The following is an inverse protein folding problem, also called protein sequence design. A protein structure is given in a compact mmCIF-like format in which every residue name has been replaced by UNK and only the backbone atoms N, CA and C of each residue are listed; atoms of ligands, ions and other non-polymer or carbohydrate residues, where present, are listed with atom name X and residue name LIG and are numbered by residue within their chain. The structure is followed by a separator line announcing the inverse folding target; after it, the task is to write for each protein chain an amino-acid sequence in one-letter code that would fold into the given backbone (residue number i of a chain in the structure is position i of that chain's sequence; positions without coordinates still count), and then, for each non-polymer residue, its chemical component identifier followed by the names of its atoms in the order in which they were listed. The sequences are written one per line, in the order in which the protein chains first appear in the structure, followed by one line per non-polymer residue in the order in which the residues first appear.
data_IF_753838524027
#
_entry.id   IF_753838524027
#
_cell.length_a   1.000
_cell.length_b   1.000
_cell.length_c   1.000
_cell.angle_alpha   90.00
_cell.angle_beta   90.00
_cell.angle_gamma   90.00
#
_symmetry.space_group_name_H-M   'P 1'
#
loop_
_entity.id
_entity.type
_entity.pdbx_description
1 polymer ?
#
# COMPACT_ATOMS: atom_id res chain seq x y z
N UNK A 1 -44.13 -6.35 54.46
CA UNK A 1 -44.21 -5.42 53.17
C UNK A 1 -42.79 -5.25 52.89
N UNK A 2 -41.71 -5.80 52.93
CA UNK A 2 -41.09 -5.29 52.26
C UNK A 2 -39.64 -5.65 51.65
N UNK A 3 -39.83 -7.07 50.43
CA UNK A 3 -39.37 -7.68 50.23
C UNK A 3 -39.91 -7.63 48.39
N UNK A 4 -40.79 -6.97 48.02
CA UNK A 4 -40.93 -6.56 47.04
C UNK A 4 -40.49 -5.37 46.17
N UNK A 5 -39.85 -4.69 46.76
CA UNK A 5 -39.07 -3.39 46.58
C UNK A 5 -37.87 -3.39 45.99
N UNK A 6 -36.77 -4.27 46.70
CA UNK A 6 -35.57 -4.81 46.60
C UNK A 6 -35.40 -5.75 44.99
N UNK A 7 -36.38 -6.31 44.19
CA UNK A 7 -36.53 -6.83 43.50
C UNK A 7 -36.45 -5.49 41.82
N UNK A 8 -37.49 -5.07 42.39
CA UNK A 8 -37.45 -3.93 40.99
C UNK A 8 -36.74 -2.85 41.21
N UNK A 9 -35.52 -2.70 41.55
CA UNK A 9 -34.42 -1.61 41.92
C UNK A 9 -33.61 -2.55 41.33
N UNK A 10 -33.11 -4.04 41.45
CA UNK A 10 -31.98 -4.23 40.76
C UNK A 10 -31.74 -4.47 39.12
N UNK A 11 -33.50 -4.81 39.25
CA UNK A 11 -33.98 -4.79 37.88
C UNK A 11 -33.68 -3.64 37.19
N UNK A 12 -33.92 -2.25 37.47
CA UNK A 12 -34.04 -0.91 36.86
C UNK A 12 -31.99 -0.97 36.68
N UNK A 13 -31.40 -1.03 37.70
CA UNK A 13 -29.88 -0.74 37.92
C UNK A 13 -29.43 -1.77 36.31
N UNK A 14 -29.97 -2.87 36.22
CA UNK A 14 -29.35 -3.70 35.30
C UNK A 14 -30.00 -3.32 33.80
N UNK A 15 -30.96 -2.69 33.60
CA UNK A 15 -31.71 -2.00 32.18
C UNK A 15 -30.79 -0.64 32.15
N UNK A 16 -29.77 0.18 33.19
CA UNK A 16 -29.30 1.42 32.74
C UNK A 16 -27.54 0.88 31.97
N UNK A 17 -27.17 0.17 32.31
CA UNK A 17 -25.85 -0.18 32.17
C UNK A 17 -25.71 -0.86 30.58
N UNK A 18 -26.40 -1.30 30.08
CA UNK A 18 -26.89 -1.70 28.33
C UNK A 18 -26.72 -0.77 27.37
N UNK A 19 -26.95 0.49 28.05
CA UNK A 19 -27.17 1.98 26.79
C UNK A 19 -25.66 2.03 26.65
N UNK A 20 -24.51 1.99 26.80
CA UNK A 20 -23.63 3.04 26.26
C UNK A 20 -22.07 2.32 26.16
N UNK A 21 -22.49 1.54 24.81
CA UNK A 21 -21.60 0.68 23.96
C UNK A 21 -22.03 0.58 22.79
N UNK A 22 -23.03 1.79 22.49
CA UNK A 22 -22.45 2.40 20.80
C UNK A 22 -21.22 3.69 20.52
N UNK A 23 -19.98 3.37 21.08
CA UNK A 23 -19.35 4.08 20.40
C UNK A 23 -19.18 3.90 18.73
N UNK A 24 -20.00 4.67 18.28
CA UNK A 24 -19.40 5.03 16.80
C UNK A 24 -17.98 5.89 16.72
N UNK A 25 -17.04 4.36 16.32
CA UNK A 25 -15.87 4.10 16.11
C UNK A 25 -16.34 5.03 14.54
N UNK A 26 -15.84 6.68 14.75
CA UNK A 26 -15.59 7.68 13.21
C UNK A 26 -14.59 6.31 12.87
N UNK A 27 -14.52 5.62 11.73
CA UNK A 27 -13.90 5.27 11.09
C UNK A 27 -13.36 6.68 10.48
N UNK A 28 -12.52 7.24 10.32
CA UNK A 28 -11.70 8.40 9.83
C UNK A 28 -11.20 7.77 8.62
N UNK A 29 -12.23 7.63 7.59
CA UNK A 29 -11.87 7.69 6.31
C UNK A 29 -10.22 8.37 6.12
N UNK A 30 -9.57 7.78 5.80
CA UNK A 30 -8.06 8.48 5.51
C UNK A 30 -7.95 8.89 3.70
N UNK A 31 -8.16 10.47 3.71
CA UNK A 31 -8.50 10.20 2.29
C UNK A 31 -7.33 11.27 1.93
N UNK A 32 -7.09 10.29 0.38
CA UNK A 32 -6.21 10.78 -0.81
C UNK A 32 -6.30 11.55 -2.07
N UNK A 33 -7.24 12.38 -2.11
CA UNK A 33 -8.04 13.07 -3.30
C UNK A 33 -6.44 13.84 -4.04
N UNK A 34 -5.65 14.19 -3.50
CA UNK A 34 -4.64 15.04 -3.93
C UNK A 34 -3.26 14.59 -2.76
N UNK A 35 -1.91 15.46 -3.60
CA UNK A 35 -0.65 15.36 -3.03
C UNK A 35 -0.42 15.48 -1.85
N UNK A 36 -1.39 16.47 -0.97
CA UNK A 36 -0.97 17.86 -0.18
C UNK A 36 -1.75 16.42 1.40
N UNK A 37 -2.71 16.20 1.11
CA UNK A 37 -3.48 15.22 1.56
C UNK A 37 -2.56 13.68 1.66
N UNK A 38 -2.47 13.18 0.94
CA UNK A 38 -1.05 11.78 1.23
C UNK A 38 0.13 12.07 1.87
N UNK A 39 0.91 12.82 1.72
CA UNK A 39 1.84 13.65 2.05
C UNK A 39 1.62 13.89 3.64
N UNK A 40 0.64 14.21 4.20
CA UNK A 40 -0.24 14.83 5.12
C UNK A 40 -0.02 13.70 6.10
N UNK A 41 -0.79 12.63 5.54
CA UNK A 41 -0.92 11.33 6.20
C UNK A 41 0.90 10.66 6.07
N UNK A 42 1.37 10.69 5.05
CA UNK A 42 2.97 9.59 5.50
C UNK A 42 3.33 10.26 6.93
N UNK A 43 3.66 11.60 6.80
CA UNK A 43 4.47 12.71 7.68
C UNK A 43 3.26 12.18 8.83
N UNK A 44 2.41 11.77 9.15
CA UNK A 44 1.67 11.66 10.59
C UNK A 44 1.40 9.76 10.55
N UNK A 45 1.64 9.07 9.98
CA UNK A 45 1.26 8.21 9.95
C UNK A 45 2.28 7.03 10.62
N UNK A 46 1.91 6.68 11.89
CA UNK A 46 2.85 5.52 12.83
C UNK A 46 3.68 4.37 11.52
N UNK A 47 2.91 4.26 10.51
CA UNK A 47 3.92 3.22 9.82
C UNK A 47 4.96 3.89 9.45
N UNK A 48 5.54 4.90 8.98
CA UNK A 48 6.02 5.81 8.44
C UNK A 48 7.78 5.16 9.66
N UNK A 49 7.17 5.09 10.95
CA UNK A 49 8.17 5.07 11.52
C UNK A 49 9.42 4.06 11.17
N UNK A 50 8.84 3.00 10.52
CA UNK A 50 10.04 2.19 9.94
C UNK A 50 11.00 2.15 8.86
N UNK A 51 10.45 3.01 8.35
CA UNK A 51 11.18 3.78 7.21
C UNK A 51 11.72 5.26 6.81
N UNK A 52 11.58 5.71 8.18
CA UNK A 52 11.46 7.66 8.52
C UNK A 52 10.92 8.20 7.77
N UNK A 53 10.74 9.27 8.10
CA UNK A 53 9.54 10.80 7.78
C UNK A 53 10.06 11.44 7.00
N UNK A 54 11.53 11.45 7.12
CA UNK A 54 12.50 12.72 6.46
C UNK A 54 12.86 12.80 4.64
N UNK A 55 12.16 13.66 4.27
CA UNK A 55 12.04 13.94 2.51
C UNK A 55 11.60 13.38 1.97
N UNK A 56 9.77 12.60 2.51
CA UNK A 56 9.41 12.47 1.44
C UNK A 56 8.81 12.64 0.31
N UNK A 57 8.91 11.59 -0.61
CA UNK A 57 8.53 12.01 -2.06
C UNK A 57 7.44 11.14 -2.57
N UNK A 58 6.90 11.49 -3.51
CA UNK A 58 5.81 10.83 -4.12
C UNK A 58 6.51 10.21 -5.17
N UNK A 59 6.57 8.69 -6.20
CA UNK A 59 7.26 8.48 -6.87
C UNK A 59 6.36 8.43 -8.05
N UNK A 60 5.45 8.04 -8.28
CA UNK A 60 4.40 8.16 -9.01
C UNK A 60 2.93 8.29 -8.15
N UNK A 61 1.96 7.72 -9.32
CA UNK A 61 0.46 7.76 -9.20
C UNK A 61 -0.05 7.17 -9.88
N UNK A 62 -0.95 6.27 -10.40
CA UNK A 62 -1.69 5.74 -10.64
C UNK A 62 -3.17 5.45 -10.78
N UNK A 63 -3.70 5.65 -12.00
CA UNK A 63 -5.43 5.50 -11.53
C UNK A 63 -5.66 4.11 -12.77
N UNK A 64 -6.38 3.12 -11.60
CA UNK A 64 -6.97 1.93 -12.67
C UNK A 64 -8.31 1.90 -11.83
N UNK A 65 -9.00 1.70 -12.57
CA UNK A 65 -10.51 1.44 -12.18
C UNK A 65 -11.11 2.01 -11.36
N UNK A 66 -11.37 1.67 -10.18
CA UNK A 66 -12.02 2.92 -8.93
C UNK A 66 -10.70 2.78 -8.36
N UNK A 67 -9.14 2.30 -8.26
CA UNK A 67 -8.16 2.84 -7.24
C UNK A 67 -7.33 3.15 -8.06
N UNK A 68 -6.71 3.85 -6.43
CA UNK A 68 -5.60 5.12 -7.17
C UNK A 68 -4.42 4.56 -6.20
N UNK A 69 -3.08 4.03 -6.99
CA UNK A 69 -2.23 3.35 -6.62
C UNK A 69 -0.85 4.62 -6.51
N UNK A 70 -0.20 4.69 -5.16
CA UNK A 70 0.59 5.95 -5.05
C UNK A 70 1.90 5.50 -4.22
N UNK A 71 3.22 4.91 -5.35
CA UNK A 71 4.33 4.85 -4.82
C UNK A 71 5.07 6.39 -4.08
N UNK A 72 6.14 5.73 -3.22
CA UNK A 72 6.77 7.00 -1.87
C UNK A 72 7.73 6.57 -2.22
N UNK A 73 8.76 7.69 -1.88
CA UNK A 73 9.98 7.40 -0.76
C UNK A 73 10.45 8.43 0.18
N UNK A 74 10.88 8.02 1.35
CA UNK A 74 11.84 8.85 2.28
C UNK A 74 13.03 8.44 2.22
N UNK A 75 13.88 8.87 3.10
CA UNK A 75 15.62 8.42 2.63
C UNK A 75 15.81 7.34 3.45
N UNK A 76 14.94 6.86 3.87
CA UNK A 76 15.81 5.61 4.38
C UNK A 76 14.47 4.06 3.79
N UNK A 77 13.85 4.36 3.06
CA UNK A 77 12.67 3.56 2.70
C UNK A 77 11.27 4.02 1.56
N UNK A 78 10.92 2.93 0.82
CA UNK A 78 9.99 3.02 -0.43
C UNK A 78 9.00 2.20 -0.31
N UNK A 79 7.59 2.60 -0.63
CA UNK A 79 6.12 1.92 -0.68
C UNK A 79 5.40 2.52 -0.99
N UNK A 80 3.94 1.86 -1.12
CA UNK A 80 2.95 2.21 -1.61
C UNK A 80 1.61 2.44 -0.97
N UNK A 81 1.01 3.32 -1.62
CA UNK A 81 -0.93 3.38 -0.82
C UNK A 81 -1.60 2.95 -1.63
N UNK A 82 -2.37 2.23 -1.47
CA UNK A 82 -3.90 1.67 -2.18
C UNK A 82 -4.98 2.81 -1.55
N UNK A 83 -5.57 3.41 -2.69
CA UNK A 83 -6.84 4.32 -2.13
C UNK A 83 -7.79 3.59 -2.93
N UNK A 84 -8.84 3.45 -2.62
CA UNK A 84 -9.99 3.27 -3.02
C UNK A 84 -11.48 4.11 -3.22
N UNK A 85 -12.17 4.47 -4.50
CA UNK A 85 -12.77 5.44 -4.57
C UNK A 85 -14.38 5.28 -3.89
N UNK A 86 -14.69 5.77 -3.11
CA UNK A 86 -15.98 5.95 -2.70
C UNK A 86 -17.83 5.89 -3.21
N UNK A 87 -18.12 6.14 -2.94
CA UNK A 87 -19.85 6.37 -3.16
C UNK A 87 -19.51 8.24 -3.51
N UNK A 88 -19.01 8.74 -2.96
CA UNK A 88 -18.97 9.95 -3.06
C UNK A 88 -17.98 11.04 -3.64
N UNK A 89 -16.69 10.11 -4.19
CA UNK A 89 -16.16 10.35 -5.72
C UNK A 89 -14.37 10.35 -4.69
N UNK A 90 -14.53 10.34 -3.50
CA UNK A 90 -13.34 10.36 -2.51
C UNK A 90 -12.21 9.13 -2.74
N UNK A 91 -11.27 9.11 -2.35
CA UNK A 91 -10.47 8.55 -2.48
C UNK A 91 -10.02 8.23 -1.27
N UNK A 92 -10.61 6.90 -0.38
CA UNK A 92 -9.69 6.46 0.73
C UNK A 92 -8.79 5.39 0.91
N UNK A 93 -7.86 5.47 1.90
CA UNK A 93 -7.00 4.47 2.05
C UNK A 93 -7.34 3.15 2.54
N UNK A 94 -7.00 2.01 2.05
CA UNK A 94 -7.61 1.04 1.78
C UNK A 94 -6.31 -0.19 2.21
N UNK A 95 -5.16 0.33 2.08
CA UNK A 95 -3.88 -0.88 1.97
C UNK A 95 -2.43 0.46 1.88
N UNK A 96 -1.90 0.19 3.00
CA UNK A 96 -0.11 0.62 2.98
C UNK A 96 1.19 -0.46 3.02
N UNK A 97 2.21 -0.38 2.51
CA UNK A 97 3.15 -1.23 2.38
C UNK A 97 4.55 -0.29 2.59
N UNK A 98 5.49 -0.35 3.24
CA UNK A 98 6.77 0.29 3.22
C UNK A 98 7.71 -0.78 3.58
N UNK A 99 9.05 -0.84 2.97
CA UNK A 99 10.14 -1.20 3.12
C UNK A 99 11.27 -0.50 3.56
N UNK A 100 12.31 -0.92 4.22
CA UNK A 100 14.14 0.04 4.73
C UNK A 100 14.51 -0.49 3.17
N UNK A 101 15.34 0.47 2.07
CA UNK A 101 16.07 0.49 1.73
C UNK A 101 17.80 -0.29 2.33
N UNK A 102 18.02 -0.78 2.06
CA UNK A 102 19.69 -1.51 2.67
C UNK A 102 20.56 -0.78 1.82
N UNK A 103 21.58 -0.48 3.09
CA UNK A 103 23.36 0.18 2.56
C UNK A 103 23.48 -0.84 1.52
N UNK A 104 24.33 -0.52 0.12
CA UNK A 104 24.57 -1.39 -1.09
C UNK A 104 23.48 -1.48 -2.15
N UNK A 105 22.13 -1.16 -1.67
CA UNK A 105 20.66 -2.08 -2.61
C UNK A 105 20.97 -0.86 -3.85
N UNK A 106 20.31 -0.80 -4.69
CA UNK A 106 20.07 -0.09 -6.14
C UNK A 106 19.27 0.65 -6.23
N UNK A 107 18.79 0.93 -4.52
CA UNK A 107 17.45 1.57 -4.61
C UNK A 107 16.20 1.33 -5.54
N UNK A 108 15.57 0.48 -5.89
CA UNK A 108 14.59 -0.24 -6.18
C UNK A 108 14.28 -1.29 -5.26
N UNK A 109 12.83 -0.80 -5.03
CA UNK A 109 12.26 -2.18 -3.99
C UNK A 109 10.63 -2.52 -5.13
N UNK A 110 10.89 -3.78 -4.65
CA UNK A 110 9.50 -4.94 -5.22
C UNK A 110 8.78 -5.05 -4.31
N UNK A 111 6.89 -4.85 -4.80
CA UNK A 111 6.19 -5.30 -4.07
C UNK A 111 4.95 -6.04 -4.96
N UNK A 112 4.24 -7.18 -4.10
CA UNK A 112 3.03 -7.86 -4.78
C UNK A 112 1.38 -6.45 -4.01
N UNK A 113 1.05 -5.98 -4.50
CA UNK A 113 0.19 -5.14 -4.11
C UNK A 113 -1.41 -5.73 -4.68
N UNK A 114 -2.32 -5.44 -3.78
CA UNK A 114 -3.84 -5.46 -4.13
C UNK A 114 -4.60 -4.33 -4.77
N UNK A 115 -5.53 -4.50 -5.47
CA UNK A 115 -6.32 -3.29 -5.74
C UNK A 115 -7.61 -3.48 -6.40
N UNK A 116 -8.67 -2.90 -6.07
CA UNK A 116 -9.79 -3.21 -6.55
C UNK A 116 -10.60 -3.68 -5.17
N UNK A 117 -10.27 -3.48 -3.98
CA UNK A 117 -10.58 -3.73 -2.75
C UNK A 117 -11.90 -3.75 -2.34
N UNK A 118 -12.33 -2.47 -2.93
CA UNK A 118 -14.41 -2.42 -2.62
C UNK A 118 -15.01 -3.72 -2.93
N UNK A 119 -14.28 -4.62 -3.67
CA UNK A 119 -14.98 -5.93 -4.58
C UNK A 119 -14.75 -7.02 -2.86
N UNK A 120 -14.09 -6.86 -2.30
CA UNK A 120 -13.83 -7.92 -1.40
C UNK A 120 -12.53 -8.27 -1.88
N UNK A 121 -11.60 -8.80 -0.50
CA UNK A 121 -10.44 -8.94 -0.52
C UNK A 121 -10.22 -10.53 -1.85
N UNK A 122 -11.19 -12.04 -1.63
CA UNK A 122 -11.32 -12.45 -2.37
C UNK A 122 -11.34 -11.92 -4.02
N UNK A 123 -12.18 -10.94 -4.61
CA UNK A 123 -12.91 -10.55 -5.90
C UNK A 123 -11.43 -9.14 -6.31
N UNK A 124 -10.31 -8.98 -5.40
CA UNK A 124 -9.08 -7.77 -5.55
C UNK A 124 -8.35 -8.63 -6.60
N UNK A 125 -7.66 -7.63 -7.29
CA UNK A 125 -6.41 -7.87 -8.20
C UNK A 125 -5.08 -7.47 -7.71
N UNK A 126 -4.16 -8.40 -8.40
CA UNK A 126 -3.02 -8.07 -7.84
C UNK A 126 -2.37 -7.20 -9.05
N UNK A 127 -1.07 -6.38 -8.46
CA UNK A 127 -0.01 -6.16 -9.51
C UNK A 127 1.53 -6.36 -8.85
N UNK A 128 1.96 -6.33 -9.07
CA UNK A 128 3.83 -6.16 -9.06
C UNK A 128 4.20 -4.67 -9.42
N UNK A 129 4.50 -4.09 -8.32
CA UNK A 129 4.96 -2.85 -8.34
C UNK A 129 6.36 -2.66 -8.01
N UNK A 130 6.88 -1.90 -8.56
CA UNK A 130 8.67 -1.81 -8.63
C UNK A 130 8.21 0.01 -8.68
N UNK A 131 9.13 0.08 -7.46
CA UNK A 131 9.44 1.65 -7.19
C UNK A 131 11.44 1.77 -7.15
N UNK A 132 11.70 2.61 -8.02
CA UNK A 132 12.95 3.40 -8.10
C UNK A 132 13.04 4.69 -7.37
N UNK A 133 14.06 5.15 -6.64
CA UNK A 133 14.48 6.42 -6.43
C UNK A 133 15.08 6.81 -7.48
N UNK A 134 15.38 6.42 -9.10
CA UNK A 134 15.56 7.33 -10.07
C UNK A 134 17.32 7.51 -9.97
N UNK A 135 18.06 6.58 -9.11
CA UNK A 135 19.42 7.19 -9.15
C UNK A 135 20.18 6.70 -10.50
N UNK A 136 20.31 5.13 -10.09
CA UNK A 136 21.61 4.32 -11.36
C UNK A 136 20.30 3.25 -12.32
N UNK A 137 19.45 2.81 -11.84
CA UNK A 137 18.51 2.11 -12.83
C UNK A 137 17.77 2.68 -13.59
N UNK A 138 17.96 2.45 -14.64
CA UNK A 138 17.19 2.71 -15.99
C UNK A 138 16.21 1.32 -16.34
N UNK A 139 16.91 0.46 -16.36
CA UNK A 139 15.66 -0.61 -16.83
C UNK A 139 15.74 -1.75 -15.41
N UNK A 140 14.59 -2.29 -15.34
CA UNK A 140 14.07 -3.57 -15.07
C UNK A 140 13.84 -4.93 -15.83
N UNK A 141 14.33 -5.92 -15.65
CA UNK A 141 14.26 -7.20 -16.25
C UNK A 141 13.33 -8.41 -15.11
N UNK A 142 12.16 -8.49 -15.22
CA UNK A 142 11.39 -9.05 -14.88
C UNK A 142 10.84 -10.28 -15.16
N UNK A 143 11.72 -11.47 -14.45
CA UNK A 143 10.78 -12.77 -14.65
C UNK A 143 9.59 -13.29 -13.40
N UNK A 144 8.63 -13.47 -14.23
CA UNK A 144 7.95 -14.06 -13.55
C UNK A 144 7.01 -15.42 -14.02
N UNK A 145 7.04 -16.54 -13.19
CA UNK A 145 7.06 -17.78 -13.60
C UNK A 145 8.06 -18.25 -15.33
N UNK A 146 8.93 -18.02 -15.09
CA UNK A 146 9.54 -17.57 -16.33
C UNK A 146 8.85 -16.63 -17.55
N UNK A 147 8.04 -16.22 -17.13
CA UNK A 147 7.83 -15.16 -18.27
C UNK A 147 8.72 -13.80 -18.31
N UNK A 148 9.12 -13.05 -19.44
CA UNK A 148 10.03 -11.88 -19.16
C UNK A 148 9.57 -10.76 -19.67
N UNK A 149 9.47 -9.75 -18.76
CA UNK A 149 9.08 -8.07 -18.54
C UNK A 149 10.01 -6.92 -18.57
N UNK A 150 10.48 -6.71 -19.56
CA UNK A 150 11.11 -5.41 -20.07
C UNK A 150 10.78 -4.30 -19.63
N UNK A 151 11.10 -3.46 -18.34
CA UNK A 151 10.58 -2.08 -18.21
C UNK A 151 11.40 -1.05 -17.91
N UNK A 152 11.48 0.51 -18.62
CA UNK A 152 11.83 1.16 -18.07
C UNK A 152 11.79 2.06 -16.91
N UNK A 153 12.54 2.47 -16.65
CA UNK A 153 13.00 3.49 -15.08
C UNK A 153 12.99 4.87 -15.48
N UNK A 154 12.70 5.52 -14.45
CA UNK A 154 13.25 7.25 -15.44
C UNK A 154 14.73 7.62 -14.19
N UNK A 155 15.80 7.45 -14.99
CA UNK A 155 16.75 8.14 -14.36
C UNK A 155 16.61 9.92 -13.90
N UNK A 156 17.35 10.35 -12.78
CA UNK A 156 17.47 11.71 -12.39
C UNK A 156 16.27 12.02 -11.63
N UNK A 157 15.09 10.89 -11.16
CA UNK A 157 13.88 11.19 -10.39
C UNK A 157 13.19 10.23 -10.55
N UNK A 158 12.76 9.87 -9.29
CA UNK A 158 11.70 8.44 -8.22
C UNK A 158 10.54 8.18 -9.32
N UNK A 159 10.05 7.13 -9.99
CA UNK A 159 9.57 6.42 -10.59
C UNK A 159 8.96 5.07 -10.28
N UNK A 160 7.65 5.20 -10.50
CA UNK A 160 7.26 3.56 -10.21
C UNK A 160 6.51 2.64 -11.55
N UNK A 161 6.77 1.79 -11.54
CA UNK A 161 6.05 0.66 -12.77
C UNK A 161 4.98 0.11 -11.62
N UNK A 162 3.60 -0.11 -12.44
CA UNK A 162 3.11 -1.39 -12.29
C UNK A 162 3.06 -1.90 -13.41
N UNK A 163 2.70 -3.40 -12.67
CA UNK A 163 2.11 -4.41 -13.59
C UNK A 163 1.20 -5.63 -13.05
N UNK A 164 0.00 -5.02 -14.08
CA UNK A 164 -1.42 -5.71 -13.59
C UNK A 164 -1.51 -7.08 -14.33
N UNK A 165 -2.10 -8.29 -13.20
CA UNK A 165 -2.15 -8.66 -13.58
C UNK A 165 -1.55 -9.96 -14.29
N UNK A 166 -0.38 -10.24 -13.44
CA UNK A 166 0.82 -10.45 -14.07
C UNK A 166 1.18 -12.03 -13.94
N UNK A 167 0.11 -12.57 -12.68
CA UNK A 167 0.22 -14.03 -13.19
C UNK A 167 -1.44 -14.88 -13.10
N UNK A 168 -1.90 -15.30 -14.08
CA UNK A 168 -3.21 -16.05 -13.65
C UNK A 168 -3.79 -16.58 -12.10
N UNK A 169 -4.59 -16.09 -11.95
CA UNK A 169 -5.17 -17.03 -10.74
C UNK A 169 -4.73 -18.12 -10.39
N UNK A 170 -5.14 -19.13 -11.73
CA UNK A 170 -5.00 -20.49 -11.60
C UNK A 170 -3.66 -21.06 -11.52
N UNK A 171 -2.91 -20.33 -11.53
CA UNK A 171 -1.15 -20.48 -11.24
C UNK A 171 -0.94 -19.83 -9.62
N UNK A 172 -1.34 -19.36 -9.50
CA UNK A 172 -1.27 -19.03 -7.76
C UNK A 172 -1.23 -20.36 -6.43
N UNK A 173 -1.56 -21.71 -6.94
CA UNK A 173 -1.60 -22.70 -6.19
C UNK A 173 -0.40 -23.49 -6.37
N UNK A 174 1.07 -23.20 -7.40
CA UNK A 174 1.41 -24.07 -7.64
C UNK A 174 3.10 -22.75 -7.13
N UNK A 175 2.60 -21.57 -6.33
CA UNK A 175 3.52 -21.03 -5.95
C UNK A 175 4.02 -19.95 -7.39
N UNK A 176 4.68 -18.59 -6.77
CA UNK A 176 4.81 -17.25 -7.79
C UNK A 176 6.51 -17.20 -7.36
N UNK A 177 7.55 -17.90 -8.44
CA UNK A 177 8.93 -17.48 -8.79
C UNK A 177 9.01 -16.67 -9.56
N UNK A 178 9.88 -15.48 -8.41
CA UNK A 178 10.40 -13.75 -8.86
C UNK A 178 11.66 -14.26 -9.35
N UNK A 179 12.15 -13.23 -9.89
CA UNK A 179 13.70 -13.12 -10.72
C UNK A 179 13.90 -11.73 -11.01
N UNK A 180 14.80 -10.63 -11.12
CA UNK A 180 14.95 -9.36 -11.72
C UNK A 180 15.96 -9.12 -11.70
N UNK A 181 16.79 -8.53 -12.74
CA UNK A 181 17.73 -8.43 -13.38
C UNK A 181 17.67 -6.45 -13.80
N UNK A 182 18.53 -6.00 -13.46
CA UNK A 182 18.82 -4.61 -13.62
C UNK A 182 19.92 -3.92 -14.41
N UNK A 183 19.53 -3.01 -14.89
CA UNK A 183 20.80 -2.07 -16.13
C UNK A 183 20.70 -0.92 -15.92
N UNK A 184 21.57 -0.51 -16.06
CA UNK A 184 22.08 1.07 -15.91
C UNK A 184 21.72 1.52 -17.67
N UNK A 185 21.56 3.16 -17.82
CA UNK A 185 21.66 3.86 -18.81
C UNK A 185 22.30 3.56 -20.37
N UNK A 186 23.31 2.70 -19.86
CA UNK A 186 24.23 1.69 -21.58
C UNK A 186 23.85 0.34 -21.36
N UNK A 187 22.91 0.07 -20.78
CA UNK A 187 22.53 -1.38 -20.33
C UNK A 187 22.94 -2.28 -20.03
N UNK A 188 24.41 -1.98 -19.08
CA UNK A 188 25.00 -2.79 -17.89
C UNK A 188 23.96 -3.17 -17.35
N UNK A 189 24.30 -4.84 -16.97
CA UNK A 189 24.15 -5.25 -15.52
C UNK A 189 24.37 -4.70 -14.08
N UNK A 190 23.49 -5.05 -13.75
CA UNK A 190 23.81 -3.85 -12.23
C UNK A 190 23.60 -5.30 -11.21
N UNK A 191 24.21 -5.16 -10.09
CA UNK A 191 24.43 -6.37 -9.20
C UNK A 191 24.20 -5.46 -7.85
N UNK A 192 23.68 -6.12 -6.92
CA UNK A 192 23.50 -5.61 -5.69
C UNK A 192 25.10 -6.32 -5.04
N UNK A 193 26.14 -5.29 -4.55
CA UNK A 193 26.90 -5.94 -3.60
C UNK A 193 26.93 -6.23 -2.18
#
# INVERSE_FOLDING_TARGET
MGVKMKKAVLLLSVILSITFVTGCSKNNDIVGNNNDEILQYLYKSDFMNTIGKDNITIADTIYIDNSKVVGFLSDTGQGYLVYEKNKKGNYILTDNVAQGITQGDLGVSHFIGKYNLNNGLENSDNAYIVISNGDTVSKVEISINGRIFNKSLKTGKPSMIFLKNMVPKSEYKDGINFDCRYFDANNNELKNE
#
